data_IF_215803980169
#
_entry.id   IF_215803980169
#
_cell.length_a   1.000
_cell.length_b   1.000
_cell.length_c   1.000
_cell.angle_alpha   90.00
_cell.angle_beta   90.00
_cell.angle_gamma   90.00
#
_symmetry.space_group_name_H-M   'P 1'
#
loop_
_entity.id
_entity.type
_entity.pdbx_description
1 polymer ?
#
# COMPACT_ATOMS: atom_id res chain seq x y z
N UNK A 1 29.60 -32.04 11.01
CA UNK A 1 29.72 -30.38 10.44
C UNK A 1 28.36 -29.78 10.38
N UNK A 2 27.95 -30.35 11.64
CA UNK A 2 26.24 -29.67 11.92
C UNK A 2 26.44 -28.90 13.53
N UNK A 3 27.15 -28.90 14.10
CA UNK A 3 27.27 -28.36 15.52
C UNK A 3 27.66 -27.19 15.56
N UNK A 4 28.60 -26.66 14.55
CA UNK A 4 29.36 -25.02 14.32
C UNK A 4 28.39 -24.18 13.40
N UNK A 5 27.03 -24.87 13.00
CA UNK A 5 26.19 -23.44 12.36
C UNK A 5 25.55 -23.45 13.64
N UNK A 6 25.14 -24.37 14.52
CA UNK A 6 23.93 -23.98 16.00
C UNK A 6 24.54 -22.92 16.53
N UNK A 7 25.50 -22.89 16.81
CA UNK A 7 26.38 -21.70 17.58
C UNK A 7 26.63 -19.97 16.66
N UNK A 8 26.72 -19.94 15.84
CA UNK A 8 26.56 -18.74 14.53
C UNK A 8 25.04 -18.14 14.83
N UNK A 9 24.24 -19.41 14.97
CA UNK A 9 22.62 -18.62 14.95
C UNK A 9 23.06 -18.56 16.46
N UNK A 10 23.14 -18.39 17.89
CA UNK A 10 23.01 -18.04 18.99
C UNK A 10 23.61 -16.55 19.26
N UNK A 11 25.12 -16.48 19.03
CA UNK A 11 25.49 -14.95 18.61
C UNK A 11 25.15 -14.17 17.43
N UNK A 12 23.44 -14.21 17.15
CA UNK A 12 22.37 -13.26 16.38
C UNK A 12 21.53 -12.80 16.91
N UNK A 13 21.21 -13.25 18.57
CA UNK A 13 20.25 -12.74 19.56
C UNK A 13 20.88 -12.27 19.96
N UNK A 14 22.37 -11.63 20.32
CA UNK A 14 22.75 -10.97 21.48
C UNK A 14 23.22 -9.13 21.01
N UNK A 15 22.47 -9.13 20.00
CA UNK A 15 22.78 -7.24 19.38
C UNK A 15 21.85 -6.89 20.33
N UNK A 16 22.57 -5.77 21.31
CA UNK A 16 21.33 -5.06 21.97
C UNK A 16 20.98 -3.95 21.39
N UNK A 17 20.84 -3.43 20.46
CA UNK A 17 20.50 -2.64 19.21
C UNK A 17 18.88 -2.77 18.09
N UNK A 18 18.90 -4.57 18.47
CA UNK A 18 17.73 -4.63 17.89
C UNK A 18 16.59 -4.02 18.12
N UNK A 19 15.80 -3.41 17.00
CA UNK A 19 14.52 -2.48 17.38
C UNK A 19 13.33 -2.55 17.79
N UNK A 20 13.54 -4.73 17.95
CA UNK A 20 12.33 -5.02 18.54
C UNK A 20 11.97 -5.49 20.02
N UNK A 21 12.51 -4.27 20.73
CA UNK A 21 11.77 -4.42 22.13
C UNK A 21 11.73 -2.77 22.81
N UNK A 22 11.55 -1.91 21.99
CA UNK A 22 11.17 -0.83 23.20
C UNK A 22 9.58 -1.08 23.44
N UNK A 23 9.58 -1.18 24.94
CA UNK A 23 8.55 -0.92 25.77
C UNK A 23 8.51 0.86 25.72
N UNK A 24 7.19 1.36 25.86
CA UNK A 24 6.87 2.67 26.22
C UNK A 24 6.52 2.82 27.83
N UNK A 25 6.95 3.12 28.24
CA UNK A 25 7.07 3.55 29.35
C UNK A 25 8.71 3.72 30.53
N UNK A 26 9.08 5.42 30.03
CA UNK A 26 9.25 5.57 31.41
C UNK A 26 10.09 6.85 30.05
N UNK A 27 10.04 8.54 30.65
CA UNK A 27 10.44 9.74 30.52
C UNK A 27 11.61 9.97 31.23
N UNK A 28 12.45 10.51 30.56
CA UNK A 28 13.28 11.70 31.09
C UNK A 28 15.12 11.23 31.38
N UNK A 29 15.82 12.87 30.74
CA UNK A 29 17.13 13.01 31.04
C UNK A 29 18.23 13.14 30.24
N UNK A 30 18.94 13.73 29.58
CA UNK A 30 19.95 14.53 29.32
C UNK A 30 21.56 13.41 29.38
N UNK A 31 21.96 13.76 27.30
CA UNK A 31 22.62 14.32 27.66
C UNK A 31 22.84 14.23 25.89
N UNK A 32 24.32 14.63 24.92
CA UNK A 32 24.75 15.20 23.93
C UNK A 32 26.35 14.54 23.82
N UNK A 33 26.23 13.51 23.09
CA UNK A 33 27.77 13.38 22.04
C UNK A 33 28.02 14.24 21.47
N UNK A 34 29.31 14.85 21.38
CA UNK A 34 29.81 15.59 20.53
C UNK A 34 31.13 14.89 19.22
N UNK A 35 30.43 15.05 18.29
CA UNK A 35 31.61 14.83 17.34
C UNK A 35 31.79 16.21 16.65
N UNK A 36 32.34 17.34 16.19
CA UNK A 36 33.83 17.63 16.12
C UNK A 36 34.58 18.10 15.17
N UNK A 37 33.90 19.49 15.11
CA UNK A 37 34.62 20.33 14.02
C UNK A 37 34.08 21.61 13.93
N UNK A 38 35.73 22.51 14.30
CA UNK A 38 36.08 23.60 14.88
C UNK A 38 35.65 24.92 14.77
N UNK A 39 34.60 25.99 15.18
CA UNK A 39 34.44 27.00 15.03
C UNK A 39 35.56 27.69 16.00
N UNK A 40 35.82 28.86 15.23
CA UNK A 40 36.54 30.01 15.69
C UNK A 40 35.40 31.37 15.73
N UNK A 41 34.53 31.72 16.90
CA UNK A 41 33.88 32.51 17.35
C UNK A 41 34.20 34.03 16.65
N UNK A 42 32.95 33.82 15.76
CA UNK A 42 32.75 35.65 16.50
C UNK A 42 31.38 35.82 16.65
N UNK A 43 30.54 36.68 17.85
CA UNK A 43 29.14 37.15 18.07
C UNK A 43 28.04 37.24 17.12
N UNK A 44 26.90 37.36 17.44
CA UNK A 44 25.85 37.81 16.86
C UNK A 44 25.77 39.31 16.81
N UNK A 45 25.31 39.76 16.09
CA UNK A 45 24.76 40.56 15.25
C UNK A 45 23.50 40.73 14.47
N UNK A 46 22.59 40.66 14.78
CA UNK A 46 21.32 41.64 13.77
C UNK A 46 21.38 41.29 12.69
N UNK A 47 20.69 40.30 11.55
CA UNK A 47 20.37 40.35 10.10
C UNK A 47 18.92 40.41 9.58
N UNK A 48 18.78 41.92 10.32
CA UNK A 48 17.78 42.62 9.32
C UNK A 48 18.60 42.48 7.59
N UNK A 49 17.05 42.11 7.13
CA UNK A 49 16.67 42.48 5.57
C UNK A 49 18.23 42.81 4.81
N UNK A 50 18.95 41.94 4.68
CA UNK A 50 20.16 42.61 3.78
C UNK A 50 19.96 42.29 2.29
N UNK A 51 20.28 43.40 1.03
CA UNK A 51 20.18 43.66 -0.15
C UNK A 51 19.92 42.24 -1.27
N UNK A 52 20.90 41.78 -0.77
CA UNK A 52 21.75 40.07 -0.54
C UNK A 52 19.85 38.98 -0.89
N UNK A 53 19.38 39.20 0.30
CA UNK A 53 17.86 38.25 0.56
C UNK A 53 17.23 38.33 -0.15
N UNK A 54 16.90 39.62 -1.09
CA UNK A 54 16.26 40.53 -2.57
C UNK A 54 16.83 39.79 -3.40
N UNK A 55 17.76 39.91 -3.56
CA UNK A 55 18.46 39.36 -5.25
C UNK A 55 18.57 37.98 -5.60
N UNK A 56 18.59 37.23 -4.47
CA UNK A 56 17.98 35.89 -4.72
C UNK A 56 16.53 35.74 -5.05
N UNK A 57 15.94 36.54 -4.30
CA UNK A 57 14.34 36.44 -5.09
C UNK A 57 13.96 37.21 -6.32
N UNK A 58 15.20 37.95 -6.94
CA UNK A 58 15.05 38.46 -8.23
C UNK A 58 15.17 37.04 -8.96
N UNK A 59 16.42 36.51 -8.80
CA UNK A 59 16.86 35.60 -9.96
C UNK A 59 15.89 34.56 -9.87
N UNK A 60 14.86 34.22 -8.64
CA UNK A 60 14.34 32.92 -8.50
C UNK A 60 13.07 32.93 -9.29
N UNK A 61 12.58 34.52 -9.79
CA UNK A 61 10.91 34.94 -10.12
C UNK A 61 11.40 33.65 -11.50
N UNK A 62 10.70 32.65 -11.31
CA UNK A 62 10.15 31.28 -12.59
C UNK A 62 9.64 32.16 -13.46
N UNK A 63 10.22 31.47 -14.73
CA UNK A 63 9.96 32.87 -15.50
C UNK A 63 8.56 31.82 -16.42
N UNK A 64 7.86 32.61 -16.52
CA UNK A 64 6.37 32.37 -17.03
C UNK A 64 6.39 32.01 -18.35
N UNK A 65 7.58 32.19 -18.76
CA UNK A 65 7.24 31.70 -20.33
C UNK A 65 7.85 30.02 -20.20
N UNK A 66 9.03 29.54 -19.25
CA UNK A 66 8.86 28.17 -19.23
C UNK A 66 7.32 27.44 -18.50
N UNK A 67 6.77 28.28 -17.66
CA UNK A 67 5.56 27.43 -17.07
C UNK A 67 4.57 27.35 -18.19
N UNK A 68 4.56 28.74 -19.81
CA UNK A 68 3.74 28.58 -20.89
C UNK A 68 4.22 27.30 -21.26
N UNK A 69 5.67 27.33 -22.15
CA UNK A 69 6.24 26.09 -23.08
C UNK A 69 5.86 24.99 -21.89
N UNK A 70 5.68 24.43 -21.29
CA UNK A 70 5.70 23.27 -19.96
C UNK A 70 4.31 23.05 -20.41
N UNK A 71 3.68 24.47 -20.17
CA UNK A 71 2.30 23.89 -20.59
C UNK A 71 1.33 23.38 -22.03
N UNK A 72 2.46 23.92 -22.68
CA UNK A 72 1.95 24.27 -24.29
C UNK A 72 2.50 22.41 -24.57
N UNK A 73 3.33 22.05 -24.15
CA UNK A 73 3.98 20.45 -24.11
C UNK A 73 3.40 19.49 -23.06
N UNK A 74 2.93 19.64 -22.11
CA UNK A 74 1.97 18.76 -21.63
C UNK A 74 0.64 19.34 -21.28
N UNK A 75 -0.09 20.17 -22.29
CA UNK A 75 -0.92 20.16 -21.58
C UNK A 75 -2.48 19.22 -21.56
N UNK A 76 -2.05 18.06 -21.48
CA UNK A 76 -2.55 17.02 -20.43
C UNK A 76 -2.37 17.04 -19.05
N UNK A 77 -1.51 17.68 -18.70
CA UNK A 77 -1.35 17.75 -17.11
C UNK A 77 -2.45 19.26 -16.31
N UNK A 78 -2.38 19.87 -17.06
CA UNK A 78 -3.57 21.11 -16.85
C UNK A 78 -4.75 21.15 -16.70
N UNK A 79 -5.28 19.57 -17.34
CA UNK A 79 -6.73 19.67 -18.04
C UNK A 79 -7.17 18.12 -16.50
N UNK A 80 -5.85 18.06 -15.59
CA UNK A 80 -5.98 16.95 -14.54
C UNK A 80 -6.84 17.85 -13.04
N UNK A 81 -7.78 18.56 -13.09
CA UNK A 81 -8.57 19.34 -12.20
C UNK A 81 -8.51 18.66 -11.13
N UNK A 82 -8.98 17.36 -11.22
CA UNK A 82 -8.59 16.35 -9.33
C UNK A 82 -7.48 16.31 -9.25
N UNK A 83 -6.72 16.37 -10.00
CA UNK A 83 -5.12 16.40 -9.56
C UNK A 83 -4.92 17.21 -8.58
N UNK A 84 -4.91 18.69 -9.35
CA UNK A 84 -4.83 19.58 -8.79
C UNK A 84 -5.27 20.08 -7.72
N UNK A 85 -6.56 19.44 -7.59
CA UNK A 85 -7.79 19.80 -6.25
C UNK A 85 -6.77 19.05 -4.99
N UNK A 86 -6.46 17.96 -5.80
CA UNK A 86 -5.81 16.89 -4.37
C UNK A 86 -4.59 17.67 -3.96
N UNK A 87 -3.41 18.60 -5.02
CA UNK A 87 -1.94 19.14 -4.47
C UNK A 87 -2.96 20.15 -3.80
N UNK A 88 -3.63 21.19 -3.73
CA UNK A 88 -3.93 22.05 -3.13
C UNK A 88 -4.74 22.01 -1.56
N UNK A 89 -5.59 20.32 -1.92
CA UNK A 89 -6.00 19.78 -0.71
C UNK A 89 -4.32 19.46 0.53
N UNK A 90 -3.69 18.82 0.21
CA UNK A 90 -2.24 18.41 0.89
C UNK A 90 -1.92 19.72 1.27
N UNK A 91 -1.77 20.87 0.58
CA UNK A 91 -1.27 22.20 1.43
C UNK A 91 -1.54 22.57 2.67
N UNK A 92 -3.11 22.85 2.16
CA UNK A 92 -4.00 23.15 3.55
C UNK A 92 -4.22 22.20 4.72
N UNK A 93 -4.13 20.49 4.09
CA UNK A 93 -3.94 19.52 5.11
C UNK A 93 -3.39 18.16 4.50
N UNK A 94 -2.79 18.02 5.43
CA UNK A 94 -1.55 16.66 4.89
C UNK A 94 -2.76 15.59 4.89
N UNK A 95 -2.18 15.15 3.55
CA UNK A 95 -2.93 13.66 3.12
C UNK A 95 -2.35 12.77 4.04
N UNK A 96 -3.60 12.05 5.18
CA UNK A 96 -2.32 11.10 5.79
C UNK A 96 -2.59 9.80 4.64
N UNK A 97 -1.62 8.89 5.03
CA UNK A 97 -1.19 7.78 4.62
C UNK A 97 -0.15 6.83 5.65
N UNK A 98 -0.86 5.54 5.23
CA UNK A 98 0.42 4.45 6.66
C UNK A 98 1.71 4.45 5.91
N UNK A 99 1.72 4.32 4.64
CA UNK A 99 3.05 4.14 3.99
C UNK A 99 3.02 4.84 2.63
N UNK A 100 4.68 5.33 2.50
CA UNK A 100 5.15 5.69 0.71
C UNK A 100 5.30 4.53 0.28
N UNK A 101 4.31 4.92 -0.87
CA UNK A 101 4.69 3.78 -2.23
C UNK A 101 5.44 4.51 -3.38
N UNK A 102 6.21 5.72 -3.26
CA UNK A 102 6.44 6.29 -4.60
C UNK A 102 6.72 5.89 -5.95
N UNK A 103 8.39 5.02 -5.33
CA UNK A 103 8.62 4.24 -6.20
C UNK A 103 7.91 3.39 -6.88
N UNK A 104 7.61 2.44 -6.17
CA UNK A 104 6.23 1.39 -6.41
C UNK A 104 5.81 1.79 -8.01
N UNK A 105 4.63 2.86 -7.52
CA UNK A 105 3.75 3.63 -8.35
C UNK A 105 4.42 4.49 -9.37
N UNK A 106 5.91 4.24 -9.39
CA UNK A 106 6.96 5.62 -10.41
C UNK A 106 6.01 6.87 -10.02
N UNK A 107 5.86 7.09 -9.01
CA UNK A 107 5.21 8.88 -8.83
C UNK A 107 7.16 9.58 -8.89
N UNK A 108 6.74 10.95 -9.22
CA UNK A 108 8.23 11.57 -8.98
C UNK A 108 8.41 12.51 -8.06
N UNK A 109 7.42 12.45 -6.80
CA UNK A 109 7.76 12.52 -5.60
C UNK A 109 6.54 12.11 -4.99
N UNK A 110 6.92 12.52 -2.86
CA UNK A 110 5.81 11.70 -2.31
C UNK A 110 4.34 12.44 -2.09
N UNK A 111 4.47 14.12 -2.80
CA UNK A 111 3.09 14.78 -2.61
C UNK A 111 2.61 14.41 -3.80
N UNK A 112 3.14 14.02 -5.06
CA UNK A 112 2.17 13.22 -6.26
C UNK A 112 1.52 12.39 -6.12
N UNK A 113 2.70 11.41 -5.10
CA UNK A 113 1.92 10.07 -4.88
C UNK A 113 0.73 10.29 -3.71
N UNK A 114 1.09 11.18 -2.84
CA UNK A 114 0.00 11.45 -1.75
C UNK A 114 -1.36 11.94 -2.28
N UNK A 115 -1.41 13.07 -3.42
CA UNK A 115 -2.02 13.88 -4.16
C UNK A 115 -3.21 12.72 -5.24
N UNK A 116 -2.50 11.62 -5.91
CA UNK A 116 -2.90 10.93 -6.43
C UNK A 116 -3.83 9.19 -5.64
N UNK A 117 -3.04 9.23 -4.47
CA UNK A 117 -4.19 8.45 -3.42
C UNK A 117 -5.09 8.85 -2.83
N UNK A 118 -5.28 10.35 -2.56
CA UNK A 118 -6.73 11.22 -2.38
C UNK A 118 -7.42 11.10 -3.44
N UNK A 119 -7.13 11.15 -4.80
CA UNK A 119 -8.43 11.37 -6.34
C UNK A 119 -8.63 9.61 -6.05
N UNK A 120 -7.36 8.74 -6.11
CA UNK A 120 -7.93 7.10 -5.79
C UNK A 120 -8.93 7.06 -5.25
N UNK A 121 -8.89 7.29 -3.68
CA UNK A 121 -9.75 7.20 -2.61
C UNK A 121 -11.47 7.56 -3.35
N UNK A 122 -11.29 8.37 -3.96
CA UNK A 122 -12.49 9.48 -4.04
C UNK A 122 -13.39 8.59 -5.21
N UNK A 123 -12.29 7.78 -6.23
CA UNK A 123 -12.49 6.97 -7.46
C UNK A 123 -13.17 5.77 -6.53
N UNK A 124 -12.24 5.37 -5.92
CA UNK A 124 -13.21 3.88 -5.16
C UNK A 124 -13.88 4.21 -4.50
N UNK A 125 -14.56 5.13 -3.69
CA UNK A 125 -15.91 5.88 -2.78
C UNK A 125 -16.93 5.47 -4.01
N UNK A 126 -16.36 6.08 -5.48
CA UNK A 126 -17.91 6.13 -6.27
C UNK A 126 -18.18 4.64 -6.63
N UNK A 127 -16.95 3.78 -6.97
CA UNK A 127 -17.23 2.45 -7.55
C UNK A 127 -18.04 1.58 -6.30
N UNK A 128 -17.94 1.73 -4.81
CA UNK A 128 -18.34 0.94 -4.24
C UNK A 128 -19.85 1.27 -3.85
N UNK A 129 -20.24 2.64 -3.90
CA UNK A 129 -21.36 3.08 -3.43
C UNK A 129 -22.40 2.75 -5.48
N UNK A 130 -21.49 2.19 -5.91
CA UNK A 130 -22.29 1.37 -7.11
C UNK A 130 -22.84 -0.35 -6.79
N UNK A 131 -23.98 -0.65 -6.50
CA UNK A 131 -23.69 -2.04 -5.90
C UNK A 131 -23.88 -2.98 -7.05
N UNK A 132 -23.69 -2.92 -8.39
CA UNK A 132 -23.33 -3.84 -9.71
C UNK A 132 -22.25 -3.78 -9.61
N UNK A 133 -21.55 -2.43 -9.34
CA UNK A 133 -19.59 -2.90 -9.52
C UNK A 133 -19.05 -3.49 -8.24
N UNK A 134 -19.73 -3.25 -6.76
CA UNK A 134 -19.33 -3.78 -6.24
C UNK A 134 -19.56 -5.17 -5.59
N UNK A 135 -20.35 -5.68 -6.26
CA UNK A 135 -20.63 -7.07 -6.46
C UNK A 135 -19.68 -7.66 -7.14
N UNK A 136 -19.51 -6.96 -8.09
CA UNK A 136 -18.53 -7.55 -9.31
C UNK A 136 -17.04 -7.78 -8.85
N UNK A 137 -16.73 -6.95 -8.29
CA UNK A 137 -15.33 -6.52 -7.55
C UNK A 137 -15.22 -7.85 -6.52
N UNK A 138 -16.09 -8.10 -5.70
CA UNK A 138 -16.22 -9.09 -4.47
C UNK A 138 -16.38 -10.41 -5.38
N UNK A 139 -16.94 -10.51 -5.92
CA UNK A 139 -17.28 -11.87 -7.00
C UNK A 139 -15.91 -12.43 -7.44
N UNK A 140 -15.42 -10.72 -8.03
CA UNK A 140 -13.74 -11.50 -8.66
C UNK A 140 -13.04 -11.21 -8.09
N UNK A 141 -12.54 -10.78 -6.95
CA UNK A 141 -11.88 -11.32 -6.12
C UNK A 141 -12.04 -12.66 -5.07
N UNK A 142 -12.99 -13.26 -5.04
CA UNK A 142 -13.46 -14.60 -4.56
C UNK A 142 -13.01 -15.22 -5.90
N UNK A 143 -13.24 -15.31 -7.10
CA UNK A 143 -13.07 -16.44 -8.01
C UNK A 143 -11.27 -16.25 -8.15
N UNK A 144 -10.61 -15.35 -8.44
CA UNK A 144 -9.39 -15.09 -8.70
C UNK A 144 -8.53 -16.29 -7.70
N UNK A 145 -9.03 -15.46 -6.52
CA UNK A 145 -8.16 -16.29 -5.21
C UNK A 145 -8.49 -17.86 -5.31
N UNK A 146 -9.51 -18.35 -5.48
CA UNK A 146 -10.37 -19.48 -5.83
C UNK A 146 -9.55 -20.59 -6.72
N UNK A 147 -9.71 -19.96 -7.44
CA UNK A 147 -8.52 -20.40 -8.96
C UNK A 147 -6.95 -20.74 -8.33
N UNK A 148 -6.67 -19.95 -8.33
CA UNK A 148 -5.23 -19.78 -7.45
C UNK A 148 -5.22 -20.75 -6.58
N UNK A 149 -5.66 -21.30 -5.34
CA UNK A 149 -6.14 -21.98 -4.95
C UNK A 149 -5.97 -23.80 -5.49
N UNK A 150 -7.55 -23.47 -6.16
CA UNK A 150 -7.04 -25.13 -7.39
C UNK A 150 -6.14 -25.37 -7.83
N UNK A 151 -5.28 -24.17 -8.53
CA UNK A 151 -3.98 -24.13 -9.19
C UNK A 151 -3.32 -24.92 -8.57
N UNK A 152 -2.42 -24.83 -6.98
CA UNK A 152 -2.54 -24.95 -6.60
C UNK A 152 -2.36 -26.54 -5.73
N UNK A 153 -3.74 -26.83 -6.54
CA UNK A 153 -4.32 -28.61 -6.01
C UNK A 153 -4.60 -28.48 -4.20
N UNK A 154 -5.41 -27.49 -4.27
CA UNK A 154 -6.11 -27.52 -2.91
C UNK A 154 -7.32 -27.53 -2.64
N UNK A 155 -8.25 -27.86 -2.15
CA UNK A 155 -9.60 -27.40 -2.08
C UNK A 155 -9.95 -26.00 -1.24
N UNK A 156 -10.64 -25.03 -2.05
CA UNK A 156 -11.10 -23.76 -2.00
C UNK A 156 -12.80 -23.94 -0.96
N UNK A 157 -12.77 -24.83 -0.99
CA UNK A 157 -14.42 -24.90 0.20
C UNK A 157 -14.06 -24.00 1.54
N UNK A 158 -13.30 -24.57 2.37
CA UNK A 158 -13.29 -23.53 3.36
C UNK A 158 -13.18 -22.12 3.37
N UNK A 159 -11.94 -21.84 2.20
CA UNK A 159 -11.74 -20.47 2.08
C UNK A 159 -12.64 -19.66 1.67
N UNK A 160 -13.64 -20.58 0.61
CA UNK A 160 -14.83 -19.98 0.16
C UNK A 160 -16.26 -19.96 1.67
N UNK A 161 -16.40 -20.15 2.41
CA UNK A 161 -17.04 -20.29 3.40
C UNK A 161 -16.46 -19.12 4.65
N UNK A 162 -15.21 -19.04 4.66
CA UNK A 162 -14.45 -17.92 5.05
C UNK A 162 -14.53 -16.20 4.83
N UNK A 163 -14.63 -16.64 3.24
CA UNK A 163 -14.71 -14.96 2.07
C UNK A 163 -16.39 -14.70 2.45
N UNK A 164 -17.16 -15.83 2.37
CA UNK A 164 -18.77 -15.28 2.44
C UNK A 164 -18.68 -14.68 3.73
N UNK A 165 -18.45 -15.41 4.84
CA UNK A 165 -18.37 -14.98 6.38
C UNK A 165 -17.83 -13.46 6.30
N UNK A 166 -16.69 -13.09 5.64
CA UNK A 166 -16.28 -11.63 5.55
C UNK A 166 -17.29 -10.64 4.60
N UNK A 167 -17.81 -11.28 3.66
CA UNK A 167 -18.58 -10.17 3.21
C UNK A 167 -19.89 -9.91 4.00
N UNK A 168 -20.03 -10.69 4.75
CA UNK A 168 -21.22 -10.84 5.19
C UNK A 168 -21.15 -9.86 6.67
N UNK A 169 -20.30 -10.11 7.16
CA UNK A 169 -19.36 -9.00 8.58
C UNK A 169 -19.32 -7.58 7.54
N UNK A 170 -18.74 -7.47 6.33
CA UNK A 170 -18.48 -5.84 5.75
C UNK A 170 -19.90 -5.38 5.66
N UNK A 171 -21.16 -5.89 4.99
CA UNK A 171 -22.35 -5.16 4.70
C UNK A 171 -22.64 -5.13 6.15
N UNK A 172 -22.66 -5.19 7.19
CA UNK A 172 -23.30 -4.83 8.92
C UNK A 172 -22.80 -3.50 9.52
N UNK A 173 -23.92 -2.49 9.53
CA UNK A 173 -23.19 -1.18 9.98
C UNK A 173 -22.86 -1.17 11.48
N UNK A 174 -23.16 -1.99 12.10
CA UNK A 174 -22.41 -1.80 13.64
C UNK A 174 -21.36 -2.87 13.67
N UNK A 175 -20.90 -3.77 12.61
CA UNK A 175 -19.28 -3.89 12.63
C UNK A 175 -17.88 -2.71 12.39
N UNK A 176 -19.17 -1.66 11.75
CA UNK A 176 -17.66 -0.31 10.80
C UNK A 176 -16.90 0.30 11.96
N UNK A 177 -17.42 0.17 13.46
CA UNK A 177 -16.99 1.00 14.58
C UNK A 177 -15.48 -0.11 14.91
N UNK A 178 -16.23 -1.43 15.09
CA UNK A 178 -15.07 -2.66 15.77
C UNK A 178 -14.18 -2.79 14.24
N UNK A 179 -14.33 -2.25 12.63
CA UNK A 179 -13.26 -2.84 11.79
C UNK A 179 -12.26 -1.64 12.10
N UNK A 180 -12.85 -0.33 11.90
CA UNK A 180 -12.08 0.98 11.98
C UNK A 180 -11.23 1.19 13.59
N UNK A 181 -11.66 0.55 14.47
CA UNK A 181 -10.62 0.81 15.65
C UNK A 181 -9.68 -0.84 14.79
N UNK A 182 -10.02 -1.57 14.59
CA UNK A 182 -8.67 -2.52 14.97
C UNK A 182 -7.71 -2.02 13.46
N UNK A 183 -8.38 -1.63 12.14
CA UNK A 183 -7.66 -1.40 11.30
C UNK A 183 -6.80 0.12 11.52
N UNK A 184 -7.12 1.33 12.74
CA UNK A 184 -6.51 2.27 12.90
C UNK A 184 -5.48 2.17 13.38
N UNK A 185 -5.43 0.79 14.92
CA UNK A 185 -4.29 0.52 15.45
C UNK A 185 -3.01 -0.25 14.41
N UNK A 186 -3.46 -0.86 13.48
CA UNK A 186 -2.62 -1.15 12.29
C UNK A 186 -2.01 0.11 11.46
N UNK A 187 -2.01 1.10 11.60
CA UNK A 187 -2.04 2.01 11.02
C UNK A 187 -2.67 2.35 10.03
N UNK A 188 -3.61 2.34 9.63
CA UNK A 188 -4.36 2.11 8.46
C UNK A 188 -5.05 3.80 8.72
N UNK A 189 -5.04 4.72 7.67
CA UNK A 189 -5.52 5.38 8.02
C UNK A 189 -6.74 6.37 7.67
N UNK A 190 -7.35 5.69 6.43
CA UNK A 190 -8.71 6.31 6.06
C UNK A 190 -9.48 4.53 5.26
N UNK A 191 -10.38 4.58 5.82
CA UNK A 191 -11.22 3.78 6.11
C UNK A 191 -11.79 3.61 3.95
N UNK A 192 -10.91 3.26 2.80
CA UNK A 192 -11.02 3.49 2.06
C UNK A 192 -10.72 1.72 1.59
N UNK A 193 -11.00 1.56 0.14
CA UNK A 193 -10.58 -0.03 -0.47
C UNK A 193 -8.76 0.38 -0.92
N UNK A 194 -8.21 1.52 -1.54
CA UNK A 194 -6.70 1.47 -0.96
C UNK A 194 -6.58 1.12 -0.08
N UNK A 195 -6.56 1.80 1.00
CA UNK A 195 -5.84 1.96 2.30
C UNK A 195 -5.87 0.69 2.71
N UNK A 196 -7.05 0.27 2.80
CA UNK A 196 -7.33 -1.43 3.41
C UNK A 196 -6.55 -2.56 2.37
N UNK A 197 -7.45 -3.07 1.29
CA UNK A 197 -7.08 -3.89 0.33
C UNK A 197 -5.71 -3.42 -0.31
N UNK A 198 -5.54 -2.54 -0.82
CA UNK A 198 -4.14 -2.60 -1.34
C UNK A 198 -2.77 -2.03 -0.69
N UNK A 199 -2.82 -1.38 0.35
CA UNK A 199 -2.03 -1.18 0.67
C UNK A 199 -1.74 -2.26 2.25
N UNK A 200 -2.90 -2.03 2.98
CA UNK A 200 -2.81 -2.77 4.24
C UNK A 200 -2.55 -4.43 3.77
N UNK A 201 -3.45 -5.10 2.73
CA UNK A 201 -3.36 -6.38 2.75
C UNK A 201 -2.64 -7.16 2.03
N UNK A 202 -2.76 -6.22 0.01
CA UNK A 202 -1.58 -6.97 -0.78
C UNK A 202 -0.52 -6.05 -0.56
N UNK A 203 0.13 -5.38 -0.51
CA UNK A 203 1.08 -4.89 -0.50
C UNK A 203 2.31 -5.59 0.80
N UNK A 204 1.53 -5.28 1.77
CA UNK A 204 1.87 -6.19 2.93
C UNK A 204 1.99 -7.85 2.84
N UNK A 205 1.10 -8.75 1.49
CA UNK A 205 1.65 -9.55 1.54
C UNK A 205 2.30 -9.90 0.81
N UNK A 206 2.46 -9.39 -0.37
CA UNK A 206 3.76 -9.49 -1.21
C UNK A 206 5.04 -8.81 -0.82
N UNK A 207 5.06 -8.59 0.08
CA UNK A 207 6.54 -8.03 1.26
C UNK A 207 6.48 -9.20 2.26
N UNK A 208 5.38 -9.64 3.43
CA UNK A 208 5.40 -10.88 3.78
C UNK A 208 5.71 -11.88 3.23
N UNK A 209 5.43 -12.43 2.44
CA UNK A 209 5.02 -13.72 1.96
C UNK A 209 6.60 -13.76 1.49
N UNK A 210 7.39 -13.04 1.32
CA UNK A 210 9.22 -13.40 1.01
C UNK A 210 9.56 -13.54 2.56
N UNK A 211 9.20 -13.31 3.64
CA UNK A 211 9.45 -13.71 4.84
C UNK A 211 9.49 -14.92 5.60
N UNK A 212 10.06 -15.58 6.36
CA UNK A 212 9.78 -17.22 6.13
C UNK A 212 9.24 -17.71 8.02
N UNK A 213 8.02 -17.06 8.16
CA UNK A 213 7.58 -17.17 9.22
C UNK A 213 5.95 -16.96 9.69
N UNK A 214 5.26 -16.89 8.35
CA UNK A 214 3.55 -16.27 8.17
C UNK A 214 3.24 -17.30 9.14
N UNK A 215 3.10 -18.58 9.64
CA UNK A 215 2.08 -19.16 10.14
C UNK A 215 2.35 -19.20 11.69
N UNK A 216 3.41 -19.30 12.06
CA UNK A 216 3.55 -18.42 14.14
C UNK A 216 2.92 -17.38 14.26
N UNK A 217 3.03 -16.68 13.11
CA UNK A 217 2.78 -14.85 13.24
C UNK A 217 1.31 -14.78 13.09
N UNK A 218 0.77 -15.64 12.26
CA UNK A 218 -0.73 -15.44 12.13
C UNK A 218 -1.36 -16.44 13.48
N UNK A 219 -1.14 -17.29 13.86
CA UNK A 219 -1.60 -18.06 15.25
C UNK A 219 -1.20 -17.15 16.31
N UNK A 220 -0.03 -16.19 16.23
CA UNK A 220 0.31 -15.85 17.58
C UNK A 220 -0.51 -14.75 17.74
N UNK A 221 -1.10 -13.83 16.40
CA UNK A 221 -1.35 -12.68 16.08
C UNK A 221 -3.17 -12.49 16.69
N UNK A 222 -3.72 -14.03 16.33
CA UNK A 222 -5.20 -14.19 16.21
C UNK A 222 -5.13 -14.52 17.55
N UNK A 223 -4.73 -14.97 18.70
CA UNK A 223 -4.81 -14.70 19.97
C UNK A 223 -4.87 -13.40 20.77
N UNK A 224 -3.92 -12.79 20.42
CA UNK A 224 -4.29 -11.02 20.66
C UNK A 224 -5.17 -10.34 20.28
N UNK A 225 -6.23 -11.07 19.07
CA UNK A 225 -7.28 -10.05 18.85
C UNK A 225 -8.13 -10.01 20.00
N UNK A 226 -8.43 -8.22 19.88
CA UNK A 226 -9.25 -7.80 20.87
C UNK A 226 -10.68 -8.42 20.82
N UNK A 227 -11.31 -8.27 19.56
CA UNK A 227 -12.67 -9.08 19.36
C UNK A 227 -12.19 -10.42 17.92
N UNK A 228 -12.80 -11.59 18.57
CA UNK A 228 -13.07 -12.79 18.08
C UNK A 228 -13.56 -13.10 16.63
N UNK A 229 -14.58 -12.07 16.22
CA UNK A 229 -15.47 -11.97 15.40
C UNK A 229 -15.35 -10.78 14.72
N UNK A 230 -14.35 -10.05 15.12
CA UNK A 230 -13.69 -8.59 14.42
C UNK A 230 -13.37 -8.92 12.98
N UNK A 231 -12.82 -7.66 11.94
CA UNK A 231 -12.43 -7.87 10.43
C UNK A 231 -11.05 -8.38 10.69
N UNK A 232 -10.16 -8.69 11.41
CA UNK A 232 -8.94 -8.93 11.64
C UNK A 232 -8.70 -10.61 11.83
N UNK A 233 -10.24 -11.29 12.63
CA UNK A 233 -10.26 -12.67 12.64
C UNK A 233 -10.97 -13.37 11.46
N UNK A 234 -11.72 -12.22 10.90
CA UNK A 234 -12.25 -13.08 9.76
C UNK A 234 -10.87 -12.93 8.49
N UNK A 235 -10.27 -11.67 8.49
CA UNK A 235 -9.38 -11.97 7.56
C UNK A 235 -8.21 -13.19 7.68
N UNK A 236 -7.83 -12.93 9.15
CA UNK A 236 -6.99 -14.24 9.25
C UNK A 236 -7.65 -15.54 9.03
N UNK A 237 -8.67 -15.72 9.33
CA UNK A 237 -9.57 -17.38 9.09
C UNK A 237 -9.28 -16.96 7.33
N UNK A 238 -9.30 -16.01 6.45
CA UNK A 238 -8.78 -16.11 5.34
C UNK A 238 -7.43 -16.32 4.50
N UNK A 239 -7.12 -15.44 5.59
CA UNK A 239 -5.23 -15.85 5.18
C UNK A 239 -4.49 -17.25 5.26
N UNK A 240 -5.32 -18.20 6.30
CA UNK A 240 -5.14 -19.17 6.24
C UNK A 240 -4.69 -20.09 5.18
N UNK A 241 -5.70 -19.93 4.77
CA UNK A 241 -5.89 -20.69 3.05
C UNK A 241 -5.59 -20.03 1.82
N UNK A 242 -5.55 -18.66 1.89
CA UNK A 242 -4.77 -18.35 0.76
C UNK A 242 -2.88 -18.31 1.09
N UNK A 243 -2.66 -17.96 1.90
CA UNK A 243 -1.38 -17.59 2.52
C UNK A 243 -0.16 -18.75 2.01
N UNK A 244 -0.36 -20.20 2.62
CA UNK A 244 0.23 -21.08 2.06
C UNK A 244 0.40 -21.14 0.67
N UNK A 245 -0.22 -21.08 0.04
CA UNK A 245 -0.36 -20.89 -1.98
C UNK A 245 0.43 -20.13 -2.40
N UNK A 246 0.38 -18.48 -1.54
CA UNK A 246 1.22 -17.37 -1.85
C UNK A 246 2.73 -18.18 -1.84
N UNK A 247 3.07 -18.23 -0.69
CA UNK A 247 4.31 -18.68 0.28
C UNK A 247 4.98 -19.58 -0.96
N UNK A 248 4.21 -21.00 -1.28
CA UNK A 248 4.74 -21.85 -1.77
C UNK A 248 4.52 -20.95 -3.63
N UNK A 249 4.03 -20.40 -3.78
CA UNK A 249 3.62 -19.50 -5.26
C UNK A 249 4.96 -18.61 -5.34
N UNK A 250 5.81 -18.05 -4.40
CA UNK A 250 7.08 -16.99 -4.43
C UNK A 250 8.14 -17.65 -4.13
N UNK A 251 8.23 -18.36 -2.95
CA UNK A 251 9.43 -18.86 -2.48
C UNK A 251 9.44 -20.54 -2.63
N UNK A 252 8.73 -21.28 -3.51
CA UNK A 252 8.41 -22.46 -3.67
C UNK A 252 9.63 -22.92 -4.53
N UNK A 253 9.96 -24.53 -5.33
CA UNK A 253 11.21 -24.76 -6.21
C UNK A 253 10.43 -24.05 -7.62
N UNK A 254 11.23 -23.80 -8.59
CA UNK A 254 10.86 -22.97 -9.85
C UNK A 254 9.94 -24.27 -10.39
N UNK A 255 8.62 -23.89 -10.84
CA UNK A 255 7.46 -24.57 -11.15
C UNK A 255 6.59 -23.43 -12.14
N UNK A 256 5.01 -24.10 -12.39
CA UNK A 256 4.47 -22.99 -13.09
C UNK A 256 3.28 -22.49 -12.01
N UNK A 257 2.96 -23.05 -10.79
CA UNK A 257 2.81 -22.33 -9.44
C UNK A 257 3.77 -21.07 -9.30
N UNK A 258 4.87 -21.12 -9.61
CA UNK A 258 5.50 -20.42 -9.05
C UNK A 258 5.14 -19.15 -10.09
N UNK A 259 5.42 -19.19 -11.35
CA UNK A 259 5.34 -18.74 -12.50
C UNK A 259 4.17 -18.00 -12.56
N UNK A 260 2.58 -18.52 -12.43
CA UNK A 260 1.37 -17.84 -12.28
C UNK A 260 1.46 -17.32 -10.81
N UNK A 261 2.21 -17.37 -9.97
CA UNK A 261 2.07 -16.27 -8.45
C UNK A 261 2.76 -15.41 -8.98
N UNK A 262 3.90 -15.71 -9.70
CA UNK A 262 4.69 -14.18 -9.86
C UNK A 262 3.86 -13.35 -10.81
N UNK A 263 3.30 -14.02 -12.19
CA UNK A 263 2.89 -13.53 -12.49
C UNK A 263 1.26 -12.65 -12.17
N UNK A 264 0.70 -13.17 -11.32
CA UNK A 264 -0.35 -12.64 -10.53
C UNK A 264 0.20 -10.85 -10.03
N UNK A 265 0.52 -11.35 -9.20
CA UNK A 265 1.85 -10.72 -8.82
C UNK A 265 2.34 -9.22 -9.35
N UNK A 266 2.59 -9.24 -10.69
CA UNK A 266 3.25 -8.58 -11.73
C UNK A 266 2.13 -8.02 -12.26
N UNK A 267 0.59 -8.45 -12.40
CA UNK A 267 -0.62 -7.74 -12.74
C UNK A 267 -1.24 -7.37 -11.51
N UNK A 268 -0.92 -7.39 -10.64
CA UNK A 268 -1.07 -6.51 -9.43
C UNK A 268 -0.18 -4.87 -9.29
N UNK A 269 0.87 -5.31 -9.28
CA UNK A 269 1.81 -4.30 -9.25
C UNK A 269 1.35 -3.38 -10.54
N UNK A 270 1.51 -3.93 -11.98
CA UNK A 270 1.34 -3.24 -12.85
C UNK A 270 -0.15 -2.47 -13.24
N UNK A 271 -0.81 -3.34 -12.57
CA UNK A 271 -2.46 -2.31 -12.12
C UNK A 271 -2.21 -1.07 -11.16
N UNK A 272 -1.52 -1.18 -9.75
CA UNK A 272 -0.85 -0.34 -9.30
C UNK A 272 -0.05 1.22 -10.24
N UNK A 273 0.97 0.84 -10.96
CA UNK A 273 1.40 1.43 -11.52
C UNK A 273 0.69 2.17 -12.67
N UNK A 274 -0.31 1.86 -13.69
CA UNK A 274 -1.10 2.25 -14.27
C UNK A 274 -2.00 3.40 -14.15
N UNK A 275 -2.79 3.23 -12.94
CA UNK A 275 -3.41 3.73 -12.01
C UNK A 275 -3.32 4.85 -11.75
N UNK A 276 -1.47 4.90 -11.67
CA UNK A 276 -1.20 6.26 -10.66
C UNK A 276 -0.65 7.02 -12.10
N UNK A 277 -0.40 6.72 -13.31
CA UNK A 277 -0.03 7.40 -14.57
C UNK A 277 -1.50 8.06 -15.13
N UNK A 278 -1.16 9.15 -15.67
CA UNK A 278 -1.73 10.02 -16.04
C UNK A 278 -2.02 9.92 -17.49
N UNK A 279 -0.87 9.25 -18.45
CA UNK A 279 -1.35 9.09 -19.41
C UNK A 279 -2.60 7.67 -19.39
N UNK A 280 -2.50 6.79 -18.64
CA UNK A 280 -3.56 5.73 -18.52
C UNK A 280 -4.67 5.95 -18.06
N UNK A 281 -4.86 7.13 -17.03
CA UNK A 281 -6.14 7.08 -16.33
C UNK A 281 -6.13 8.77 -16.24
N UNK A 282 -7.39 9.24 -16.28
CA UNK A 282 -7.82 10.66 -16.17
C UNK A 282 -8.05 11.18 -14.61
N UNK A 283 -7.42 12.03 -14.12
CA UNK A 283 -6.95 12.77 -13.01
C UNK A 283 -7.97 13.93 -13.30
N UNK A 284 -9.01 13.89 -14.36
CA UNK A 284 -9.78 15.26 -14.59
C UNK A 284 -11.13 15.54 -13.67
N UNK A 285 -11.80 14.35 -13.49
CA UNK A 285 -12.92 14.46 -12.55
C UNK A 285 -12.98 12.52 -11.65
N UNK A 286 -13.97 12.89 -10.42
CA UNK A 286 -13.51 11.08 -9.76
C UNK A 286 -14.59 10.27 -10.78
N UNK A 287 -15.66 10.89 -11.62
CA UNK A 287 -16.02 10.08 -12.89
C UNK A 287 -14.95 9.00 -13.80
N UNK A 288 -14.87 10.42 -14.56
CA UNK A 288 -13.48 9.56 -15.34
C UNK A 288 -12.04 8.55 -14.55
N UNK A 289 -11.74 9.09 -13.74
CA UNK A 289 -11.00 8.13 -13.13
C UNK A 289 -11.83 6.43 -12.62
N UNK A 290 -12.85 6.91 -11.67
CA UNK A 290 -13.53 5.81 -11.65
C UNK A 290 -13.50 4.67 -12.63
N UNK A 291 -13.90 5.24 -14.01
CA UNK A 291 -14.34 4.50 -15.05
C UNK A 291 -12.47 4.33 -15.80
N UNK A 292 -11.81 4.57 -15.55
CA UNK A 292 -10.81 4.32 -16.25
C UNK A 292 -9.93 3.27 -14.79
N UNK A 293 -10.18 3.32 -13.75
CA UNK A 293 -9.80 2.32 -12.90
C UNK A 293 -10.58 0.92 -12.82
N UNK A 294 -11.80 1.31 -12.97
CA UNK A 294 -12.52 -0.20 -13.32
C UNK A 294 -11.61 -0.46 -14.70
N UNK A 295 -11.88 0.21 -15.93
CA UNK A 295 -11.36 -0.74 -17.02
C UNK A 295 -10.31 -1.06 -16.95
N UNK A 296 -8.82 -0.67 -16.17
CA UNK A 296 -7.69 -1.21 -15.82
C UNK A 296 -7.87 -2.43 -14.86
N UNK A 297 -8.83 -2.28 -13.92
CA UNK A 297 -9.48 -3.63 -13.06
C UNK A 297 -9.35 -4.33 -13.91
N UNK A 298 -10.56 -4.23 -15.09
CA UNK A 298 -11.16 -5.83 -15.74
C UNK A 298 -10.23 -5.99 -16.79
N UNK A 299 -8.97 -4.92 -17.14
CA UNK A 299 -8.33 -6.21 -18.28
C UNK A 299 -7.19 -6.49 -17.52
N UNK A 300 -6.71 -6.46 -16.57
CA UNK A 300 -5.78 -6.99 -15.14
C UNK A 300 -6.66 -8.28 -15.10
N UNK A 301 -7.70 -8.45 -14.99
CA UNK A 301 -8.93 -9.73 -14.17
C UNK A 301 -8.42 -10.72 -15.70
N UNK A 302 -8.67 -9.89 -16.89
CA UNK A 302 -8.76 -10.96 -17.97
C UNK A 302 -7.52 -11.58 -18.47
N UNK A 303 -6.55 -10.91 -18.01
CA UNK A 303 -4.91 -11.37 -18.09
C UNK A 303 -4.86 -12.52 -17.20
N UNK A 304 -5.08 -12.64 -16.26
CA UNK A 304 -4.86 -13.22 -15.11
C UNK A 304 -6.03 -14.42 -14.86
N UNK A 305 -7.03 -14.36 -15.89
CA UNK A 305 -8.09 -15.43 -15.86
C UNK A 305 -7.62 -16.31 -17.50
N UNK A 306 -6.87 -15.63 -18.08
CA UNK A 306 -6.22 -16.08 -19.12
C UNK A 306 -5.11 -17.12 -18.72
N UNK A 307 -4.18 -16.30 -17.75
CA UNK A 307 -2.95 -17.39 -17.31
C UNK A 307 -3.52 -18.45 -16.67
N UNK A 308 -4.77 -18.87 -15.84
CA UNK A 308 -4.70 -19.39 -14.90
C UNK A 308 -5.66 -20.86 -16.08
N UNK A 309 -6.29 -20.22 -17.11
CA UNK A 309 -7.07 -20.95 -17.86
C UNK A 309 -6.19 -21.79 -19.06
N UNK A 310 -4.70 -21.29 -19.38
CA UNK A 310 -3.86 -21.99 -20.41
C UNK A 310 -2.76 -22.61 -19.77
N UNK A 311 -2.56 -22.80 -18.49
CA UNK A 311 -1.51 -23.88 -17.35
C UNK A 311 -2.48 -24.85 -16.96
N UNK A 312 -3.71 -24.79 -17.22
CA UNK A 312 -5.01 -25.63 -16.50
C UNK A 312 -5.40 -26.17 -17.56
N UNK A 313 -4.32 -26.75 -18.69
CA UNK A 313 -4.77 -28.34 -19.32
C UNK A 313 -3.92 -29.23 -19.43
#
# INVERSE_FOLDING_TARGET
>A
MGYQMQSHAEMLFLDQHSVLFRNESEESLDKPSNIGMRISGFRDKDVASSPESFASARDGVADLREFEEFSELFPHFEKQKLYHAALKQHEEKSIPCRRLHTELVKCGSDVEYLAKVYCLRQAYTKLFNMPTTATFIADMGRQIICDLIMYADRDPKDYLLHYERMLKFLQEPRNHGIMEEELTVRGVKCMNFYDILVDFILLDAFEEAVGTALWSILAGKRQMLKYDQGFLAHFYSISEHVSPVLVWGFLGPEGSLRSTCSYFRDQVIEFLVDTFNLFKVRYTTVDELAADVLREMKLRIDNINQRLSLEGC
#
